data_IF_556755575249
#
_entry.id   IF_556755575249
#
_cell.length_a   1.000
_cell.length_b   1.000
_cell.length_c   1.000
_cell.angle_alpha   90.00
_cell.angle_beta   90.00
_cell.angle_gamma   90.00
#
_symmetry.space_group_name_H-M   'P 1'
#
loop_
_entity.id
_entity.type
_entity.pdbx_description
1 polymer ?
#
# COMPACT_ATOMS: atom_id res chain seq x y z
N UNK A 1 -4.49 -28.05 32.93
CA UNK A 1 -3.12 -28.16 32.48
C UNK A 1 -3.04 -27.80 30.92
N UNK A 2 -4.39 -27.08 30.63
CA UNK A 2 -4.24 -27.01 29.37
C UNK A 2 -4.54 -25.58 28.00
N UNK A 3 -5.66 -25.19 28.87
CA UNK A 3 -6.56 -23.99 28.95
C UNK A 3 -5.26 -22.24 28.93
N UNK A 4 -4.46 -22.67 29.60
CA UNK A 4 -3.37 -21.42 29.96
C UNK A 4 -2.69 -21.64 28.83
N UNK A 5 -1.92 -22.70 28.27
CA UNK A 5 -1.23 -22.88 27.20
C UNK A 5 -1.34 -21.78 25.47
N UNK A 6 -2.97 -22.65 25.56
CA UNK A 6 -4.15 -22.26 24.71
C UNK A 6 -4.17 -20.36 24.54
N UNK A 7 -4.01 -19.80 25.77
CA UNK A 7 -4.59 -18.47 25.72
C UNK A 7 -3.38 -18.40 25.86
N UNK A 8 -1.80 -18.07 25.63
CA UNK A 8 -0.89 -17.94 25.76
C UNK A 8 -0.39 -17.83 24.11
N UNK A 9 -0.49 -18.85 23.62
CA UNK A 9 -0.41 -18.98 22.34
C UNK A 9 -1.28 -18.27 21.42
N UNK A 10 -2.65 -18.01 21.60
CA UNK A 10 -3.41 -17.30 21.02
C UNK A 10 -3.20 -15.60 21.10
N UNK A 11 -2.37 -15.23 22.50
CA UNK A 11 -1.94 -13.68 22.53
C UNK A 11 -0.53 -13.54 21.82
N UNK A 12 0.50 -14.74 21.59
CA UNK A 12 1.36 -14.56 20.73
C UNK A 12 1.19 -14.74 19.63
N UNK A 13 0.50 -15.24 18.95
CA UNK A 13 -0.17 -14.90 17.75
C UNK A 13 -1.06 -13.95 17.17
N UNK A 14 -1.63 -13.25 17.79
CA UNK A 14 -2.57 -12.04 17.41
C UNK A 14 -1.97 -10.80 17.38
N UNK A 15 -0.35 -10.69 18.18
CA UNK A 15 0.48 -9.96 18.03
C UNK A 15 1.48 -10.07 17.11
N UNK A 16 1.60 -10.96 16.33
CA UNK A 16 2.33 -10.75 15.35
C UNK A 16 1.67 -11.03 13.66
N UNK A 17 0.31 -11.07 14.12
CA UNK A 17 -0.23 -10.94 13.00
C UNK A 17 -0.92 -9.33 12.86
N UNK A 18 -0.77 -8.56 13.21
CA UNK A 18 -0.93 -7.07 13.06
C UNK A 18 -0.06 -6.87 12.40
N UNK A 19 1.84 -7.02 12.81
CA UNK A 19 2.96 -6.28 12.31
C UNK A 19 3.13 -6.70 10.76
N UNK A 20 2.73 -7.97 10.51
CA UNK A 20 2.83 -8.37 9.13
C UNK A 20 2.06 -8.42 8.09
N UNK A 21 1.12 -7.59 8.63
CA UNK A 21 -0.49 -7.24 7.90
C UNK A 21 -0.08 -5.30 7.08
N UNK A 22 0.45 -4.91 8.21
CA UNK A 22 0.87 -3.30 8.23
C UNK A 22 2.00 -3.14 6.94
N UNK A 23 3.14 -4.29 6.97
CA UNK A 23 4.39 -4.66 6.26
C UNK A 23 3.62 -4.28 4.72
N UNK A 24 3.35 -5.47 4.33
CA UNK A 24 2.60 -5.40 3.03
C UNK A 24 1.56 -4.46 2.32
N UNK A 25 0.86 -3.77 3.32
CA UNK A 25 0.24 -2.57 3.12
C UNK A 25 1.17 -1.54 2.76
N UNK A 26 2.01 -1.27 3.18
CA UNK A 26 3.01 -0.28 3.07
C UNK A 26 3.87 -0.39 1.81
N UNK A 27 4.12 -1.97 1.68
CA UNK A 27 5.38 -2.32 0.89
C UNK A 27 4.40 -2.14 -0.73
N UNK A 28 3.06 -2.58 -0.59
CA UNK A 28 2.34 -2.59 -1.92
C UNK A 28 2.00 -0.53 -1.81
N UNK A 29 1.71 -0.15 -1.04
CA UNK A 29 1.57 1.24 -1.22
C UNK A 29 2.86 2.21 -1.85
N UNK A 30 4.32 1.69 -1.11
CA UNK A 30 5.28 2.24 -1.89
C UNK A 30 5.32 1.76 -3.33
N UNK A 31 5.64 0.61 -3.44
CA UNK A 31 6.04 -0.13 -5.13
C UNK A 31 5.02 0.91 -5.59
N UNK A 32 3.82 1.27 -5.79
CA UNK A 32 3.01 1.56 -6.50
C UNK A 32 2.75 3.24 -6.85
N UNK A 33 3.36 3.41 -5.66
CA UNK A 33 3.64 5.35 -5.58
C UNK A 33 4.93 5.57 -6.23
N UNK A 34 5.69 4.44 -6.27
CA UNK A 34 7.17 4.34 -7.12
C UNK A 34 6.81 3.93 -8.37
N UNK A 35 5.82 3.61 -9.16
CA UNK A 35 5.48 3.74 -10.22
C UNK A 35 4.94 5.09 -10.38
N UNK A 36 3.88 5.29 -9.93
CA UNK A 36 3.74 6.81 -10.05
C UNK A 36 4.70 8.06 -10.20
N UNK A 37 5.64 8.27 -9.34
CA UNK A 37 6.45 8.95 -9.24
C UNK A 37 7.80 9.00 -10.60
N UNK A 38 7.71 7.25 -11.19
CA UNK A 38 7.76 7.90 -12.85
C UNK A 38 7.07 8.54 -13.97
N UNK A 39 5.95 8.29 -13.46
CA UNK A 39 4.91 9.06 -14.86
C UNK A 39 5.37 10.80 -14.55
N UNK A 40 4.92 11.06 -12.80
CA UNK A 40 5.33 12.37 -12.61
C UNK A 40 6.71 12.88 -13.44
N UNK A 41 7.59 11.90 -13.17
CA UNK A 41 9.26 12.48 -13.70
C UNK A 41 9.04 12.69 -15.35
N UNK A 42 8.35 11.74 -15.99
CA UNK A 42 7.98 11.70 -17.40
C UNK A 42 6.77 12.93 -17.79
N UNK A 43 6.48 13.36 -17.11
CA UNK A 43 5.36 14.35 -17.49
C UNK A 43 3.98 13.79 -18.18
N UNK A 44 3.95 12.52 -17.56
CA UNK A 44 2.73 11.86 -18.06
C UNK A 44 1.56 12.58 -17.38
N UNK A 45 0.50 12.56 -18.36
CA UNK A 45 -1.08 13.16 -17.76
C UNK A 45 -1.37 12.96 -17.10
N UNK A 46 -2.10 13.00 -15.71
CA UNK A 46 -2.77 12.23 -14.44
C UNK A 46 -4.00 11.60 -15.00
N UNK A 47 -4.64 11.74 -16.44
CA UNK A 47 -6.02 10.73 -16.55
C UNK A 47 -4.96 9.49 -17.18
N UNK A 48 -3.84 9.43 -18.01
CA UNK A 48 -3.01 8.47 -18.68
C UNK A 48 -2.72 7.71 -17.63
N UNK A 49 -2.21 8.19 -16.18
CA UNK A 49 -2.12 7.46 -14.80
C UNK A 49 -3.25 6.95 -14.82
N UNK A 50 -4.23 7.42 -13.84
CA UNK A 50 -5.20 6.49 -13.57
C UNK A 50 -5.53 5.49 -14.32
N UNK A 51 -5.58 5.17 -15.67
CA UNK A 51 -5.90 4.39 -16.59
C UNK A 51 -4.59 3.21 -16.19
N UNK A 52 -3.77 3.67 -15.98
CA UNK A 52 -2.50 2.80 -16.21
C UNK A 52 -2.58 2.19 -14.86
N UNK A 53 -2.56 2.91 -13.91
CA UNK A 53 -2.71 2.22 -12.63
C UNK A 53 -3.98 1.52 -12.61
N UNK A 54 -5.11 1.35 -13.00
CA UNK A 54 -6.28 0.22 -13.37
C UNK A 54 -5.45 -0.69 -13.79
N UNK A 55 -5.00 -0.68 -14.70
CA UNK A 55 -4.67 -1.75 -15.81
C UNK A 55 -3.11 -2.74 -15.11
N UNK A 56 -2.56 -2.00 -14.38
CA UNK A 56 -1.75 -2.48 -13.68
C UNK A 56 -2.40 -3.21 -12.09
N UNK A 57 -3.47 -2.67 -11.80
CA UNK A 57 -4.63 -3.57 -10.47
C UNK A 57 -4.87 -4.81 -11.31
N UNK A 58 -5.64 -4.15 -12.53
CA UNK A 58 -6.13 -5.39 -13.10
C UNK A 58 -5.74 -7.05 -13.41
N UNK A 59 -4.15 -6.70 -13.29
CA UNK A 59 -3.21 -7.68 -13.76
C UNK A 59 -2.73 -8.56 -12.45
N UNK A 60 -2.56 -7.73 -11.15
CA UNK A 60 -2.28 -8.33 -9.93
C UNK A 60 -3.04 -9.54 -9.24
N UNK A 61 -2.52 -10.42 -8.90
CA UNK A 61 -3.64 -11.56 -8.25
C UNK A 61 -3.94 -11.55 -6.86
N UNK A 62 -5.34 -12.20 -6.76
CA UNK A 62 -5.53 -12.56 -5.30
C UNK A 62 -5.80 -11.34 -4.15
N UNK A 63 -5.15 -11.39 -2.80
CA UNK A 63 -5.34 -10.26 -2.07
C UNK A 63 -4.33 -8.86 -2.65
N UNK A 64 -3.70 -8.79 -3.38
CA UNK A 64 -2.57 -7.69 -3.52
C UNK A 64 -3.85 -6.82 -4.89
N UNK A 65 -4.25 -8.03 -6.12
CA UNK A 65 -5.48 -7.12 -6.98
C UNK A 65 -6.60 -6.51 -5.84
N UNK A 66 -6.86 -7.00 -5.05
CA UNK A 66 -8.06 -6.48 -3.66
C UNK A 66 -7.65 -5.35 -3.13
N UNK A 67 -6.47 -5.01 -2.84
CA UNK A 67 -5.78 -4.00 -2.09
C UNK A 67 -5.54 -3.19 -3.33
N UNK A 68 -4.85 -3.77 -4.28
CA UNK A 68 -4.30 -2.26 -5.21
C UNK A 68 -6.19 -1.59 -5.85
N UNK A 69 -7.00 -2.51 -6.38
CA UNK A 69 -8.29 -1.77 -6.81
C UNK A 69 -9.15 -0.90 -5.74
N UNK A 70 -9.03 -1.75 -4.50
CA UNK A 70 -9.99 -0.92 -3.28
C UNK A 70 -9.26 -0.03 -2.17
N UNK A 71 -8.09 0.23 -2.57
CA UNK A 71 -7.71 1.22 -1.40
C UNK A 71 -6.21 2.00 -2.04
N UNK A 72 -6.06 1.71 -3.12
CA UNK A 72 -5.07 2.71 -3.89
C UNK A 72 -4.96 2.92 -5.02
N UNK A 73 -6.04 2.56 -5.64
CA UNK A 73 -6.85 3.18 -6.66
C UNK A 73 -7.24 4.98 -6.34
N UNK A 74 -8.60 4.75 -5.46
CA UNK A 74 -9.03 5.74 -4.89
C UNK A 74 -7.85 6.98 -4.69
N UNK A 75 -6.70 6.32 -4.58
CA UNK A 75 -5.69 7.26 -3.73
C UNK A 75 -4.59 7.59 -4.97
N UNK A 76 -4.87 7.84 -6.30
CA UNK A 76 -3.79 7.55 -7.46
C UNK A 76 -3.63 9.25 -7.51
N UNK A 77 -4.69 10.18 -8.06
CA UNK A 77 -5.13 11.50 -8.04
C UNK A 77 -3.92 12.33 -6.74
N UNK A 78 -3.87 11.74 -5.82
CA UNK A 78 -2.89 12.44 -4.72
C UNK A 78 -1.90 12.08 -4.50
N UNK A 79 -1.81 10.25 -4.44
CA UNK A 79 0.06 10.03 -4.85
C UNK A 79 0.42 11.17 -6.07
N UNK A 80 -0.14 11.22 -7.21
CA UNK A 80 0.26 11.74 -8.12
C UNK A 80 0.95 12.68 -7.53
N UNK A 81 0.01 14.02 -6.69
CA UNK A 81 0.26 15.55 -7.13
C UNK A 81 1.34 15.53 -5.87
N UNK A 82 0.68 14.70 -4.79
CA UNK A 82 2.12 14.61 -3.65
C UNK A 82 3.55 14.22 -4.14
N UNK A 83 3.43 13.27 -5.13
CA UNK A 83 4.68 13.04 -5.72
C UNK A 83 5.99 13.86 -6.46
N UNK A 84 5.42 15.21 -6.59
CA UNK A 84 6.65 15.84 -6.77
C UNK A 84 7.18 16.76 -5.82
N UNK A 85 6.82 16.77 -4.99
CA UNK A 85 7.67 17.16 -3.29
C UNK A 85 8.21 16.21 -2.60
N UNK A 86 7.43 14.81 -2.55
CA UNK A 86 8.13 13.98 -1.41
C UNK A 86 8.17 12.85 -2.09
N UNK A 87 8.81 11.75 -1.31
CA UNK A 87 8.91 10.20 -1.60
C UNK A 87 7.74 9.32 -1.84
N UNK A 88 7.93 8.28 -2.35
CA UNK A 88 7.21 7.08 -2.19
C UNK A 88 6.89 7.10 -1.07
N UNK A 89 7.77 6.85 -0.06
CA UNK A 89 7.97 6.14 1.85
C UNK A 89 6.80 7.33 2.24
N UNK A 90 7.24 8.69 2.01
CA UNK A 90 6.96 9.51 2.91
C UNK A 90 4.90 9.91 2.36
N UNK A 91 4.62 9.77 0.79
CA UNK A 91 3.38 9.70 0.80
C UNK A 91 2.56 8.12 1.33
N UNK A 92 2.95 7.39 1.45
CA UNK A 92 2.62 6.29 1.93
C UNK A 92 2.53 6.14 3.42
N UNK A 93 3.14 7.33 4.18
CA UNK A 93 2.99 7.06 5.20
C UNK A 93 1.58 8.28 5.85
N UNK A 94 1.61 9.45 5.07
CA UNK A 94 0.88 10.42 4.92
C UNK A 94 -0.45 9.87 4.76
N UNK A 95 -0.60 8.53 4.02
CA UNK A 95 -1.84 7.72 3.33
C UNK A 95 -1.97 6.89 4.31
N UNK A 96 -1.39 6.77 5.73
CA UNK A 96 -1.20 5.62 6.97
C UNK A 96 -1.20 4.03 6.23
N UNK A 97 -0.93 3.70 4.86
CA UNK A 97 -0.23 2.45 4.99
C UNK A 97 0.72 2.22 5.49
N UNK A 98 2.03 3.20 5.83
CA UNK A 98 3.32 2.98 6.41
C UNK A 98 3.04 3.58 7.56
N UNK A 99 3.86 3.10 9.04
CA UNK A 99 3.70 3.11 10.01
C UNK A 99 4.84 4.46 9.87
N UNK A 100 5.11 5.89 10.30
CA UNK A 100 5.62 6.64 10.17
C UNK A 100 6.97 6.72 11.26
N UNK A 101 8.32 6.14 10.63
CA UNK A 101 9.42 6.43 11.54
C UNK A 101 9.97 7.43 12.30
#
# INVERSE_FOLDING_TARGET
MKATLVLAVLVCVGLTVSAQKNDFFCDACVGFATLIKKYVQEEVPLDEVEKDAQAICDLLPGDLKDFCEKELIPEVDKIYNELNNTTPQQVCEFLEFCETN
#
